data_IF_306484428187
#
_entry.id   IF_306484428187
#
_cell.length_a   1.000
_cell.length_b   1.000
_cell.length_c   1.000
_cell.angle_alpha   90.00
_cell.angle_beta   90.00
_cell.angle_gamma   90.00
#
_symmetry.space_group_name_H-M   'P 1'
#
loop_
_entity.id
_entity.type
_entity.pdbx_description
1 polymer ?
#
# COMPACT_ATOMS: atom_id res chain seq x y z
N UNK A 1 -21.08 -17.80 -2.30
CA UNK A 1 -19.79 -17.30 -2.91
C UNK A 1 -18.46 -17.70 -3.38
N UNK A 2 -18.46 -18.50 -4.18
CA UNK A 2 -17.31 -19.15 -4.42
C UNK A 2 -15.76 -18.47 -4.13
N UNK A 3 -15.68 -16.84 -4.79
CA UNK A 3 -15.09 -16.15 -5.35
C UNK A 3 -14.20 -15.33 -4.60
N UNK A 4 -14.94 -15.35 -3.33
CA UNK A 4 -14.34 -14.10 -1.97
C UNK A 4 -12.93 -14.92 -1.29
N UNK A 5 -13.18 -16.36 -1.44
CA UNK A 5 -11.91 -17.25 -0.23
C UNK A 5 -10.92 -16.80 -1.15
N UNK A 6 -10.88 -17.23 -2.45
CA UNK A 6 -9.29 -16.99 -2.94
C UNK A 6 -8.47 -15.79 -3.33
N UNK A 7 -9.69 -14.75 -3.31
CA UNK A 7 -9.26 -13.38 -2.90
C UNK A 7 -8.61 -12.86 -1.75
N UNK A 8 -8.94 -13.47 -0.79
CA UNK A 8 -8.68 -13.21 0.61
C UNK A 8 -7.43 -14.38 0.83
N UNK A 9 -7.21 -15.41 0.38
CA UNK A 9 -6.17 -16.69 0.42
C UNK A 9 -4.81 -15.83 -0.53
N UNK A 10 -4.84 -14.92 -1.32
CA UNK A 10 -4.12 -14.31 -2.02
C UNK A 10 -3.47 -13.18 -1.39
N UNK A 11 -4.45 -12.56 -0.80
CA UNK A 11 -3.91 -10.96 0.05
C UNK A 11 -3.07 -11.66 1.35
N UNK A 12 -3.92 -12.59 2.11
CA UNK A 12 -2.59 -13.79 3.03
C UNK A 12 -1.19 -14.28 2.48
N UNK A 13 -1.03 -14.96 1.97
CA UNK A 13 -0.22 -15.15 1.13
C UNK A 13 1.18 -13.81 1.49
N UNK A 14 0.35 -12.82 0.46
CA UNK A 14 1.58 -11.73 -0.11
C UNK A 14 1.95 -11.20 1.33
N UNK A 15 0.24 -11.05 2.18
CA UNK A 15 0.84 -10.42 3.71
C UNK A 15 1.84 -11.09 4.15
N UNK A 16 2.32 -12.10 4.70
CA UNK A 16 2.78 -13.04 4.81
C UNK A 16 4.26 -13.41 4.19
N UNK A 17 4.12 -13.10 3.06
CA UNK A 17 5.88 -12.83 2.18
C UNK A 17 6.38 -11.34 2.50
N UNK A 18 5.61 -10.62 2.73
CA UNK A 18 6.32 -9.27 2.85
C UNK A 18 6.63 -8.93 4.62
N UNK A 19 5.46 -10.18 5.38
CA UNK A 19 6.18 -9.94 6.93
C UNK A 19 7.05 -10.51 7.05
N UNK A 20 7.73 -11.87 6.37
CA UNK A 20 8.96 -12.85 6.12
C UNK A 20 10.52 -11.86 5.68
N UNK A 21 10.01 -10.71 5.17
CA UNK A 21 11.26 -10.12 5.27
C UNK A 21 11.23 -8.85 5.55
N UNK A 22 13.12 -8.82 6.80
CA UNK A 22 13.26 -7.65 6.96
C UNK A 22 13.06 -6.48 6.36
N UNK A 23 12.23 -5.42 7.03
CA UNK A 23 12.29 -4.04 6.01
C UNK A 23 11.23 -3.19 6.85
N UNK A 24 11.22 -1.63 6.14
CA UNK A 24 10.02 -0.74 6.50
C UNK A 24 9.14 -0.34 5.29
N UNK A 25 8.63 0.25 5.81
CA UNK A 25 7.56 1.04 5.00
C UNK A 25 8.00 2.47 4.80
N UNK A 26 8.23 3.13 3.38
CA UNK A 26 8.63 4.38 3.30
C UNK A 26 7.40 5.15 2.66
N UNK A 27 7.10 6.31 2.93
CA UNK A 27 5.86 7.20 2.71
C UNK A 27 6.51 7.98 1.75
N UNK A 28 5.94 7.87 0.07
CA UNK A 28 6.38 8.37 -0.69
C UNK A 28 5.20 9.21 -1.12
N UNK A 29 3.90 9.41 -0.83
CA UNK A 29 2.96 9.93 -1.30
C UNK A 29 2.01 10.49 -0.14
N UNK A 30 1.54 11.86 -0.05
CA UNK A 30 0.01 12.29 0.76
C UNK A 30 -0.89 13.24 0.16
N UNK A 31 -1.69 12.75 0.40
CA UNK A 31 -2.71 13.67 -0.05
C UNK A 31 -4.38 13.48 0.35
N UNK A 32 -5.49 14.85 0.56
CA UNK A 32 -6.44 14.43 1.17
C UNK A 32 -7.38 14.06 -0.03
N UNK A 33 -7.11 14.21 -1.07
CA UNK A 33 -7.99 13.64 -2.77
C UNK A 33 -8.03 12.46 -2.92
N UNK A 34 -9.03 11.49 -3.44
CA UNK A 34 -8.82 10.52 -3.00
C UNK A 34 -8.43 10.33 -4.77
N UNK A 35 -9.19 11.14 -5.56
CA UNK A 35 -8.46 10.93 -6.91
C UNK A 35 -6.75 11.23 -7.53
N UNK A 36 -6.23 11.99 -7.19
CA UNK A 36 -4.72 12.31 -6.45
C UNK A 36 -4.18 10.96 -6.20
N UNK A 37 -4.65 10.26 -5.22
CA UNK A 37 -3.91 8.88 -4.52
C UNK A 37 -3.88 7.71 -5.67
N UNK A 38 -5.39 7.55 -6.45
CA UNK A 38 -5.59 6.70 -7.20
C UNK A 38 -4.66 7.06 -8.49
N UNK A 39 -4.34 7.98 -8.94
CA UNK A 39 -3.51 8.57 -9.92
C UNK A 39 -1.85 8.23 -9.60
N UNK A 40 -1.92 9.02 -8.58
CA UNK A 40 -0.58 8.32 -8.26
C UNK A 40 -0.42 6.93 -8.05
N UNK A 41 -0.97 5.95 -7.15
CA UNK A 41 -0.69 4.18 -7.12
C UNK A 41 -0.76 3.93 -8.86
N UNK A 42 -1.70 4.70 -9.56
CA UNK A 42 -1.97 3.75 -11.13
C UNK A 42 -0.25 4.77 -12.21
N UNK A 43 0.14 5.53 -11.55
CA UNK A 43 1.45 5.84 -12.04
C UNK A 43 2.53 5.18 -11.26
N UNK A 44 2.80 4.93 -10.21
CA UNK A 44 3.70 4.13 -9.18
C UNK A 44 3.82 3.01 -10.05
N UNK A 45 2.58 1.91 -10.21
CA UNK A 45 2.82 0.71 -11.12
C UNK A 45 3.32 0.82 -11.72
N UNK A 46 3.02 1.91 -13.22
CA UNK A 46 3.34 2.12 -14.29
C UNK A 46 4.86 2.16 -14.83
N UNK A 47 5.19 3.01 -13.95
CA UNK A 47 6.54 4.00 -14.18
C UNK A 47 7.32 3.39 -13.43
N UNK A 48 7.60 2.76 -11.93
CA UNK A 48 8.40 1.81 -11.36
C UNK A 48 8.27 0.40 -11.50
N UNK A 49 6.94 -0.23 -11.41
CA UNK A 49 7.37 -1.42 -12.07
C UNK A 49 7.06 -2.11 -10.64
N UNK A 50 6.46 -1.16 -9.66
CA UNK A 50 6.61 -2.05 -8.14
C UNK A 50 5.33 -2.80 -8.06
N UNK A 51 5.72 -3.74 -7.20
CA UNK A 51 4.20 -5.22 -7.09
C UNK A 51 3.31 -4.20 -6.57
N UNK A 52 1.98 -4.84 -6.98
CA UNK A 52 1.39 -4.40 -5.95
C UNK A 52 1.17 -4.77 -4.30
N UNK A 53 2.02 -5.75 -3.90
CA UNK A 53 2.25 -6.49 -2.80
C UNK A 53 3.19 -5.02 -1.82
N UNK A 54 3.87 -4.23 -2.69
CA UNK A 54 5.01 -3.66 -2.32
C UNK A 54 3.96 -2.18 -1.83
N UNK A 55 2.82 -2.23 -2.04
CA UNK A 55 2.27 -0.79 -2.04
C UNK A 55 1.31 -1.08 -0.81
N UNK A 56 1.55 0.18 0.23
CA UNK A 56 0.24 0.49 1.08
C UNK A 56 -0.15 1.63 0.79
N UNK A 57 -1.27 1.97 1.27
CA UNK A 57 -2.61 3.02 0.89
C UNK A 57 -3.39 3.12 2.64
N UNK A 58 -2.10 4.13 3.50
CA UNK A 58 -3.26 4.17 4.67
C UNK A 58 -3.80 5.53 4.77
N UNK A 59 -5.34 5.34 4.98
CA UNK A 59 -6.17 6.14 5.44
C UNK A 59 -6.05 6.99 6.74
N UNK A 60 -5.79 8.26 6.98
CA UNK A 60 -6.12 8.81 8.60
C UNK A 60 -7.18 9.79 8.18
N UNK A 61 -8.31 9.05 8.90
CA UNK A 61 -9.67 9.51 9.00
C UNK A 61 -9.75 10.68 10.15
N UNK A 62 -8.99 11.64 10.00
CA UNK A 62 -9.43 13.01 11.18
C UNK A 62 -10.62 12.37 12.43
N UNK A 63 -10.63 12.44 13.21
CA UNK A 63 -11.47 12.52 14.03
C UNK A 63 -12.25 14.25 14.39
N UNK A 64 -13.22 14.54 13.31
CA UNK A 64 -13.93 15.74 13.11
C UNK A 64 -12.98 17.09 12.86
N UNK A 65 -11.54 17.37 12.92
CA UNK A 65 -11.34 18.72 13.13
C UNK A 65 -10.48 18.33 11.84
N UNK A 66 -9.68 17.33 11.61
CA UNK A 66 -8.49 16.82 10.85
C UNK A 66 -9.19 16.00 9.19
N UNK A 67 -9.18 16.82 8.19
CA UNK A 67 -9.01 16.05 6.66
C UNK A 67 -8.89 14.47 6.63
N UNK A 68 -9.46 13.61 6.49
CA UNK A 68 -9.13 12.51 5.88
C UNK A 68 -7.86 12.51 5.12
N UNK A 69 -7.13 11.74 5.23
CA UNK A 69 -5.77 12.24 4.36
C UNK A 69 -5.02 10.49 4.10
N UNK A 70 -4.99 10.23 2.69
CA UNK A 70 -4.42 9.12 2.19
C UNK A 70 -2.88 9.54 1.93
N UNK A 71 -2.07 8.33 2.22
CA UNK A 71 -0.68 8.06 2.40
C UNK A 71 -0.50 6.64 1.65
N UNK A 72 0.22 6.91 0.65
CA UNK A 72 1.07 5.65 -0.26
C UNK A 72 2.39 5.32 0.16
N UNK A 73 2.49 4.46 1.06
CA UNK A 73 3.82 4.07 1.26
C UNK A 73 4.05 2.53 0.27
N UNK A 74 5.82 2.45 -0.15
CA UNK A 74 6.62 1.41 -0.21
C UNK A 74 6.91 0.40 0.52
N UNK A 75 7.21 -0.47 0.80
CA UNK A 75 7.87 -1.96 1.14
C UNK A 75 9.54 -1.71 0.80
N UNK A 76 10.14 -1.12 1.78
CA UNK A 76 11.92 -1.24 1.51
C UNK A 76 12.14 -2.41 2.53
N UNK A 77 13.18 -3.39 1.75
CA UNK A 77 13.05 -4.49 2.22
C UNK A 77 14.47 -4.13 2.69
N UNK A 78 14.98 -4.64 4.05
CA UNK A 78 16.45 -4.25 4.93
C UNK A 78 17.64 -5.24 3.61
N UNK A 79 18.52 -4.31 3.69
CA UNK A 79 19.56 -5.12 2.89
C UNK A 79 20.37 -6.51 3.63
N UNK A 80 20.09 -7.68 3.56
CA UNK A 80 20.42 -8.77 4.04
C UNK A 80 22.31 -8.18 3.79
N UNK A 81 22.63 -8.01 5.75
CA UNK A 81 23.91 -7.96 5.98
C UNK A 81 25.01 -9.12 5.34
#
# INVERSE_FOLDING_TARGET
MPGQQKRKRSRERAHRRAAAVRGHWEPLFSTQEHGEMKEYVRRLRSERGVDPECVRIDQFCGRTIHPTTYRVSVFVPEPSA
#
